data_IF_233436309198
#
_entry.id   IF_233436309198
#
_cell.length_a   1.000
_cell.length_b   1.000
_cell.length_c   1.000
_cell.angle_alpha   90.00
_cell.angle_beta   90.00
_cell.angle_gamma   90.00
#
_symmetry.space_group_name_H-M   'P 1'
#
loop_
_entity.id
_entity.type
_entity.pdbx_description
1 polymer ?
#
# COMPACT_ATOMS: atom_id res chain seq x y z
N UNK A 1 4.52 22.74 -12.55
CA UNK A 1 3.81 21.56 -12.46
C UNK A 1 2.52 22.77 -12.35
N UNK A 2 1.78 22.02 -13.08
CA UNK A 2 0.35 23.03 -13.33
C UNK A 2 0.02 23.83 -12.38
N UNK A 3 -0.54 23.07 -10.77
CA UNK A 3 -0.52 23.82 -10.20
C UNK A 3 0.82 24.19 -8.92
N UNK A 4 1.57 24.78 -9.19
CA UNK A 4 3.03 25.25 -8.82
C UNK A 4 3.06 24.38 -7.38
N UNK A 5 2.37 22.98 -7.10
CA UNK A 5 3.51 21.97 -6.02
C UNK A 5 4.21 21.28 -6.67
N UNK A 6 5.50 21.53 -5.84
CA UNK A 6 6.88 21.35 -6.85
C UNK A 6 7.54 20.39 -5.93
N UNK A 7 6.95 20.04 -4.67
CA UNK A 7 8.14 18.84 -4.12
C UNK A 7 6.77 17.84 -3.23
N UNK A 8 5.92 17.34 -3.92
CA UNK A 8 5.02 16.57 -3.29
C UNK A 8 5.36 15.09 -3.25
N UNK A 9 5.90 14.17 -2.14
CA UNK A 9 6.69 12.42 -2.81
C UNK A 9 4.98 11.93 -2.25
N UNK A 10 4.70 10.75 -3.06
CA UNK A 10 4.07 9.99 -3.17
C UNK A 10 4.64 8.14 -2.88
N UNK A 11 4.00 7.91 -1.86
CA UNK A 11 4.63 6.54 -1.61
C UNK A 11 3.07 5.63 -1.74
N UNK A 12 3.07 4.73 -2.44
CA UNK A 12 2.46 3.27 -2.77
C UNK A 12 2.64 2.38 -2.21
N UNK A 13 2.05 2.06 -1.31
CA UNK A 13 2.02 0.82 -0.94
C UNK A 13 0.92 -0.40 -1.88
N UNK A 14 2.32 -0.89 -2.29
CA UNK A 14 1.50 -2.06 -3.21
C UNK A 14 1.66 -3.34 -2.89
N UNK A 15 0.23 -4.01 -2.39
CA UNK A 15 0.10 -5.34 -2.00
C UNK A 15 -0.80 -6.20 -3.69
N UNK A 16 -0.95 -5.43 -4.37
CA UNK A 16 -2.11 -6.43 -5.55
C UNK A 16 -3.17 -6.57 -4.68
N UNK A 17 -3.60 -6.08 -3.81
CA UNK A 17 -5.55 -6.22 -3.33
C UNK A 17 -5.94 -4.87 -2.98
N UNK A 18 -6.97 -4.65 -2.79
CA UNK A 18 -8.52 -4.08 -1.89
C UNK A 18 -7.63 -4.77 -0.52
N UNK A 19 -6.67 -4.17 0.03
CA UNK A 19 -6.53 -4.74 1.47
C UNK A 19 -7.62 -5.07 2.69
N UNK A 20 -7.96 -4.07 2.51
CA UNK A 20 -9.16 -3.82 4.08
C UNK A 20 -10.23 -4.70 3.33
N UNK A 21 -10.41 -4.67 2.13
CA UNK A 21 -12.10 -5.70 1.51
C UNK A 21 -11.40 -6.95 2.18
N UNK A 22 -10.08 -7.23 1.29
CA UNK A 22 -9.84 -8.87 1.41
C UNK A 22 -9.71 -9.10 2.84
N UNK A 23 -8.76 -8.49 3.65
CA UNK A 23 -8.94 -8.79 5.55
C UNK A 23 -10.43 -9.10 5.63
N UNK A 24 -11.56 -8.60 5.57
CA UNK A 24 -12.52 -9.07 5.78
C UNK A 24 -12.88 -10.46 5.33
N UNK A 25 -13.09 -10.13 3.98
CA UNK A 25 -13.40 -11.43 2.92
C UNK A 25 -12.36 -12.75 3.81
N UNK A 26 -11.30 -12.57 4.13
CA UNK A 26 -10.56 -13.75 4.38
C UNK A 26 -11.02 -13.89 5.93
N UNK A 27 -11.23 -13.25 6.86
CA UNK A 27 -11.31 -13.29 8.23
C UNK A 27 -13.35 -13.94 8.43
N UNK A 28 -14.03 -13.34 7.49
CA UNK A 28 -15.45 -13.95 7.83
C UNK A 28 -16.08 -14.25 6.57
N UNK A 29 -15.75 -14.45 5.23
CA UNK A 29 -15.94 -15.23 4.14
C UNK A 29 -15.50 -16.02 3.91
N UNK A 30 -14.57 -17.18 4.46
CA UNK A 30 -13.89 -18.03 4.22
C UNK A 30 -12.81 -18.04 2.98
N UNK A 31 -12.28 -17.10 3.39
CA UNK A 31 -10.77 -16.67 2.03
C UNK A 31 -11.56 -16.42 0.19
N UNK A 32 -13.02 -16.21 0.45
CA UNK A 32 -13.73 -16.01 -0.75
C UNK A 32 -13.20 -14.52 -1.11
N UNK A 33 -12.19 -14.56 -2.27
CA UNK A 33 -11.67 -13.01 -2.81
C UNK A 33 -12.42 -12.96 -4.30
N UNK A 34 -13.54 -12.17 -4.00
CA UNK A 34 -14.84 -10.89 -4.86
C UNK A 34 -14.16 -9.97 -5.19
N UNK A 35 -13.29 -9.41 -6.19
CA UNK A 35 -13.26 -8.42 -6.77
C UNK A 35 -12.18 -7.26 -5.84
N UNK A 36 -11.35 -8.18 -5.43
CA UNK A 36 -10.55 -7.64 -4.44
C UNK A 36 -9.03 -8.22 -5.20
N UNK A 37 -8.09 -8.40 -5.71
CA UNK A 37 -7.29 -8.84 -6.15
C UNK A 37 -6.82 -7.70 -7.81
N UNK A 38 -5.93 -7.05 -7.13
CA UNK A 38 -5.69 -5.63 -8.64
C UNK A 38 -4.34 -6.60 -9.30
N UNK A 39 -4.33 -6.36 -10.59
CA UNK A 39 -3.48 -6.52 -11.17
C UNK A 39 -2.41 -4.90 -11.79
N UNK A 40 -3.38 -3.05 -11.18
CA UNK A 40 -2.39 -2.24 -11.17
C UNK A 40 -1.83 -1.76 -12.12
N UNK A 41 -1.88 -0.31 -12.77
CA UNK A 41 -0.40 -0.15 -13.79
C UNK A 41 0.98 -0.39 -13.22
N UNK A 42 1.72 0.00 -14.16
CA UNK A 42 3.17 -0.23 -13.73
C UNK A 42 3.51 1.71 -13.48
N UNK A 43 3.65 1.91 -11.70
CA UNK A 43 3.19 3.19 -11.48
C UNK A 43 4.48 3.99 -11.67
N UNK A 44 5.48 3.75 -11.91
CA UNK A 44 6.80 4.29 -12.22
C UNK A 44 6.81 4.88 -13.48
N UNK A 45 6.59 4.04 -14.49
CA UNK A 45 6.22 4.40 -16.06
C UNK A 45 4.94 5.36 -15.90
N UNK A 46 4.30 5.71 -15.05
CA UNK A 46 3.21 5.94 -15.17
C UNK A 46 3.49 7.45 -14.43
N UNK A 47 4.19 7.70 -13.48
CA UNK A 47 4.61 8.76 -13.39
C UNK A 47 5.79 9.16 -13.61
N UNK A 48 6.54 8.95 -14.95
CA UNK A 48 7.92 9.18 -15.54
C UNK A 48 6.42 9.68 -16.72
N UNK A 49 5.60 9.07 -17.40
CA UNK A 49 4.92 9.85 -18.38
C UNK A 49 4.13 11.16 -17.79
N UNK A 50 4.01 11.53 -16.61
CA UNK A 50 4.04 12.89 -16.44
C UNK A 50 5.32 13.67 -16.03
N UNK A 51 6.35 13.01 -16.18
CA UNK A 51 7.26 14.05 -15.83
C UNK A 51 8.23 14.01 -14.73
N UNK A 52 7.53 12.88 -13.75
CA UNK A 52 7.74 12.70 -12.58
C UNK A 52 9.31 11.69 -12.16
N UNK A 53 9.56 12.06 -11.49
CA UNK A 53 10.30 10.71 -10.80
C UNK A 53 9.51 9.34 -10.46
N UNK A 54 10.04 8.65 -10.43
CA UNK A 54 9.38 7.00 -10.53
C UNK A 54 10.44 6.08 -10.16
N UNK A 55 10.08 5.34 -8.70
CA UNK A 55 10.97 4.19 -8.07
C UNK A 55 9.89 3.66 -7.84
N UNK A 56 10.61 2.24 -8.13
CA UNK A 56 10.08 0.87 -7.76
C UNK A 56 10.91 0.22 -6.31
N UNK A 57 10.21 -0.74 -5.56
CA UNK A 57 10.90 -0.81 -4.42
C UNK A 57 10.62 -2.57 -4.24
N UNK A 58 11.22 -3.36 -4.46
CA UNK A 58 11.21 -4.39 -4.15
C UNK A 58 11.50 -5.17 -3.00
N UNK A 59 12.60 -4.53 -1.76
CA UNK A 59 13.35 -5.45 -1.43
C UNK A 59 13.58 -4.74 -0.46
N UNK A 60 13.48 -5.11 0.84
CA UNK A 60 13.94 -4.76 1.97
C UNK A 60 14.86 -3.26 2.60
N UNK A 61 15.96 -4.12 1.90
CA UNK A 61 17.41 -2.88 1.75
C UNK A 61 17.27 -1.92 0.65
N UNK A 62 16.36 -1.65 0.15
CA UNK A 62 16.39 -0.64 -0.78
C UNK A 62 15.48 0.51 -0.39
N UNK A 63 14.68 0.05 0.97
CA UNK A 63 13.68 1.36 1.30
C UNK A 63 14.25 2.34 1.43
N UNK A 64 15.83 2.18 2.31
CA UNK A 64 16.27 3.79 3.09
C UNK A 64 16.57 4.69 1.81
N UNK A 65 17.51 3.77 0.57
CA UNK A 65 17.95 4.74 -0.61
C UNK A 65 16.93 5.20 -1.40
N UNK A 66 15.44 4.26 -1.66
CA UNK A 66 14.42 4.82 -2.11
C UNK A 66 14.13 6.51 -1.78
N UNK A 67 13.84 6.61 -0.36
CA UNK A 67 13.29 7.23 0.39
C UNK A 67 14.58 8.44 0.42
N UNK A 68 15.59 8.31 0.49
CA UNK A 68 17.16 9.31 0.57
C UNK A 68 16.51 9.94 -1.16
N UNK A 69 16.82 9.02 -1.96
CA UNK A 69 16.82 9.82 -3.71
C UNK A 69 15.23 10.55 -3.63
N UNK A 70 14.57 9.97 -2.97
CA UNK A 70 12.88 10.89 -3.08
C UNK A 70 13.40 11.90 -2.38
N UNK A 71 13.73 12.13 -1.35
CA UNK A 71 14.12 13.81 -0.56
C UNK A 71 15.04 14.60 -1.08
N UNK A 72 16.09 13.32 -2.28
CA UNK A 72 17.04 14.52 -2.53
C UNK A 72 16.83 14.55 -3.84
N UNK A 73 15.79 14.41 -4.71
CA UNK A 73 15.13 15.10 -5.95
C UNK A 73 14.02 16.11 -5.72
N UNK A 74 15.05 17.27 -6.48
CA UNK A 74 13.92 18.30 -6.45
C UNK A 74 12.89 17.84 -7.60
N UNK A 75 11.79 18.31 -7.17
CA UNK A 75 10.61 17.84 -7.74
C UNK A 75 9.45 16.83 -7.05
N UNK A 76 8.30 16.11 -8.23
CA UNK A 76 7.94 15.14 -7.28
C UNK A 76 7.94 13.95 -7.91
N UNK A 77 7.64 13.04 -6.66
CA UNK A 77 8.29 11.71 -6.39
C UNK A 77 6.92 10.48 -6.54
N UNK A 78 7.01 9.75 -7.47
CA UNK A 78 6.08 8.38 -6.90
C UNK A 78 7.37 7.35 -6.64
N UNK A 79 6.97 6.81 -5.25
CA UNK A 79 7.68 5.46 -5.12
C UNK A 79 6.75 4.39 -4.89
N UNK A 80 6.65 2.91 -5.94
CA UNK A 80 5.68 1.64 -5.73
C UNK A 80 6.99 0.62 -4.55
N UNK A 81 6.39 0.68 -3.62
CA UNK A 81 6.45 0.02 -2.58
C UNK A 81 5.99 -1.63 -2.72
N UNK A 82 6.30 -2.63 -3.79
CA UNK A 82 5.97 -3.56 -3.54
C UNK A 82 6.10 -4.56 -1.92
N UNK A 83 4.99 -4.52 -1.61
CA UNK A 83 4.94 -5.27 0.07
C UNK A 83 4.22 -6.77 -0.23
N UNK A 84 4.20 -7.57 0.95
CA UNK A 84 3.62 -8.72 1.28
C UNK A 84 1.53 -8.43 0.92
N UNK A 85 0.96 -9.23 0.40
CA UNK A 85 0.19 -9.62 -0.37
C UNK A 85 -1.24 -9.91 0.76
N UNK A 86 -0.59 -10.31 1.53
CA UNK A 86 -1.46 -10.52 2.83
C UNK A 86 -1.59 -10.56 3.70
N UNK A 87 -0.89 -9.53 4.35
CA UNK A 87 -0.74 -8.87 5.66
C UNK A 87 -2.15 -8.36 6.10
N UNK A 88 -2.76 -8.69 7.33
CA UNK A 88 -3.58 -7.93 7.56
C UNK A 88 -2.88 -6.91 9.04
N UNK A 89 -4.13 -5.95 9.07
CA UNK A 89 -4.43 -4.82 10.45
C UNK A 89 -4.53 -5.65 11.05
N UNK A 90 -3.78 -5.34 12.25
CA UNK A 90 -3.98 -5.70 14.08
C UNK A 90 -3.51 -4.66 14.45
N UNK A 91 -4.15 -4.62 16.23
CA UNK A 91 -5.19 -4.99 16.50
C UNK A 91 -6.71 -4.52 16.13
N UNK A 92 -7.82 -5.85 15.71
CA UNK A 92 -9.04 -4.98 15.18
C UNK A 92 -10.19 -4.81 16.47
N UNK A 93 -11.60 -4.07 16.65
CA UNK A 93 -12.74 -4.66 17.23
C UNK A 93 -13.58 -4.95 15.71
N UNK A 94 -13.97 -6.05 16.15
CA UNK A 94 -14.49 -6.75 15.06
C UNK A 94 -16.53 -6.15 14.64
N UNK A 95 -16.67 -5.74 14.15
CA UNK A 95 -18.07 -5.43 13.87
C UNK A 95 -19.42 -5.64 14.41
N UNK A 96 -19.95 -5.09 15.50
CA UNK A 96 -20.61 -5.03 16.35
C UNK A 96 -20.25 -5.34 18.06
N UNK A 97 -19.00 -5.40 18.14
CA UNK A 97 -18.07 -5.94 19.18
C UNK A 97 -17.79 -4.78 20.07
N UNK A 98 -17.56 -4.88 21.63
CA UNK A 98 -16.60 -3.64 22.60
C UNK A 98 -15.49 -3.86 22.31
N UNK A 99 -14.59 -2.35 22.89
CA UNK A 99 -13.34 -2.39 22.90
C UNK A 99 -12.84 -3.97 23.51
N UNK A 100 -13.35 -4.42 24.27
CA UNK A 100 -12.82 -5.53 25.27
C UNK A 100 -12.97 -6.50 24.36
N UNK A 101 -13.56 -6.55 23.57
CA UNK A 101 -13.32 -7.65 22.53
C UNK A 101 -12.50 -7.79 20.91
N UNK A 102 -11.12 -7.07 21.63
CA UNK A 102 -10.19 -6.66 20.52
C UNK A 102 -9.38 -8.13 20.18
N UNK A 103 -9.31 -8.03 18.93
CA UNK A 103 -8.64 -9.16 18.15
C UNK A 103 -7.28 -8.98 17.69
N UNK A 104 -6.19 -9.88 18.10
CA UNK A 104 -4.48 -9.58 17.97
C UNK A 104 -4.37 -10.22 16.78
N UNK A 105 -4.89 -11.69 16.51
CA UNK A 105 -4.81 -12.44 15.44
C UNK A 105 -5.97 -13.31 14.42
N UNK A 106 -5.89 -13.84 13.34
CA UNK A 106 -6.81 -14.48 13.06
C UNK A 106 -6.96 -15.82 13.20
N UNK A 107 -6.61 -16.39 14.48
CA UNK A 107 -6.83 -17.60 14.94
C UNK A 107 -8.23 -17.44 15.99
N UNK A 108 -8.60 -15.67 16.38
CA UNK A 108 -9.50 -15.66 17.47
C UNK A 108 -11.13 -15.73 16.49
N UNK A 109 -11.05 -15.26 15.47
CA UNK A 109 -12.09 -15.03 14.62
C UNK A 109 -13.08 -16.30 14.13
#
# INVERSE_FOLDING_TARGET
>A
MQEGLSNVKVAVINNGYLGMVRQWQELFEGKRYSGTPLSGPNFQKLAEAYGWKGITVERIEDIEAAIEEAYATDGPVLIDFRVEREVNVWPMVPQGKSIGETITDASQV
#
